data_IF_883942178918
#
_entry.id   IF_883942178918
#
_cell.length_a   1.000
_cell.length_b   1.000
_cell.length_c   1.000
_cell.angle_alpha   90.00
_cell.angle_beta   90.00
_cell.angle_gamma   90.00
#
_symmetry.space_group_name_H-M   'P 1'
#
loop_
_entity.id
_entity.type
_entity.pdbx_description
1 polymer ?
#
# COMPACT_ATOMS: atom_id res chain seq x y z
N UNK A 1 10.74 -45.93 -39.63
CA UNK A 1 9.47 -45.29 -40.12
C UNK A 1 8.68 -45.09 -38.90
N UNK A 2 8.55 -43.55 -38.14
CA UNK A 2 7.33 -43.39 -37.47
C UNK A 2 7.03 -43.49 -36.22
N UNK A 3 7.01 -42.79 -34.96
CA UNK A 3 6.85 -41.72 -34.28
C UNK A 3 6.65 -41.65 -33.42
N UNK A 4 6.67 -40.22 -32.46
CA UNK A 4 5.77 -39.94 -31.26
C UNK A 4 6.49 -40.72 -29.87
N UNK A 5 6.95 -40.23 -28.75
CA UNK A 5 6.27 -38.66 -28.40
C UNK A 5 7.32 -37.92 -27.32
N UNK A 6 8.11 -37.28 -27.75
CA UNK A 6 8.88 -36.25 -27.52
C UNK A 6 8.29 -34.94 -27.37
N UNK A 7 7.63 -34.64 -26.34
CA UNK A 7 6.96 -32.91 -25.60
C UNK A 7 6.11 -33.22 -24.56
N UNK A 8 6.17 -33.13 -23.65
CA UNK A 8 6.27 -32.93 -22.43
C UNK A 8 5.89 -31.63 -22.76
N UNK A 9 4.84 -30.98 -23.16
CA UNK A 9 4.18 -29.28 -23.60
C UNK A 9 4.19 -28.62 -21.91
N UNK A 10 5.32 -28.45 -21.43
CA UNK A 10 5.48 -26.93 -20.74
C UNK A 10 4.31 -25.92 -21.27
N UNK A 11 3.04 -25.92 -20.42
CA UNK A 11 1.82 -25.28 -20.53
C UNK A 11 2.90 -23.49 -20.26
N UNK A 12 3.30 -22.96 -21.04
CA UNK A 12 3.01 -21.67 -21.17
C UNK A 12 2.27 -21.05 -20.16
N UNK A 13 2.52 -20.93 -18.66
CA UNK A 13 1.24 -20.10 -17.96
C UNK A 13 1.58 -18.64 -19.07
N UNK A 14 0.61 -17.96 -19.43
CA UNK A 14 0.57 -16.27 -19.30
C UNK A 14 -0.05 -15.82 -18.10
N UNK A 15 1.14 -15.04 -17.72
CA UNK A 15 1.10 -13.93 -16.19
C UNK A 15 0.01 -12.95 -16.58
N UNK A 16 -1.57 -13.16 -16.71
CA UNK A 16 -2.12 -11.84 -16.54
C UNK A 16 -2.22 -11.31 -15.50
N UNK A 17 -1.57 -11.15 -14.72
CA UNK A 17 -1.24 -9.79 -13.83
C UNK A 17 0.40 -9.41 -13.46
N UNK A 18 0.29 -8.23 -13.32
CA UNK A 18 1.71 -7.56 -13.50
C UNK A 18 2.24 -7.63 -12.07
N UNK A 19 3.42 -8.55 -12.32
CA UNK A 19 4.09 -8.72 -10.54
C UNK A 19 4.69 -7.54 -9.84
N UNK A 20 4.80 -5.90 -10.71
CA UNK A 20 4.70 -5.06 -10.18
C UNK A 20 3.61 -3.95 -9.89
N UNK A 21 2.60 -4.45 -10.37
CA UNK A 21 1.21 -3.85 -9.88
C UNK A 21 0.76 -4.42 -8.66
N UNK A 22 0.66 -3.68 -7.63
CA UNK A 22 -0.69 -3.95 -6.44
C UNK A 22 -1.92 -3.92 -7.40
N UNK A 23 -2.53 -5.29 -6.39
CA UNK A 23 -4.16 -5.11 -6.43
C UNK A 23 -4.32 -4.11 -5.85
N UNK A 24 -5.71 -3.83 -6.10
CA UNK A 24 -6.60 -2.40 -5.32
C UNK A 24 -6.51 -3.03 -3.95
N UNK A 25 -6.59 -4.08 -3.51
CA UNK A 25 -6.51 -4.83 -2.04
C UNK A 25 -5.08 -4.50 -0.97
N UNK A 26 -4.36 -4.54 -2.01
CA UNK A 26 -2.84 -5.12 -1.84
C UNK A 26 -2.42 -3.65 -1.55
N UNK A 27 -3.19 -2.18 -2.33
CA UNK A 27 -2.53 -1.28 -2.10
C UNK A 27 -2.94 -0.67 -1.26
N UNK A 28 -4.86 -0.98 -0.80
CA UNK A 28 -5.35 -0.36 0.37
C UNK A 28 -4.23 -0.90 2.08
N UNK A 29 -3.86 -2.08 2.14
CA UNK A 29 -3.13 -2.67 3.30
C UNK A 29 -1.86 -2.07 3.10
N UNK A 30 -1.24 -1.90 1.92
CA UNK A 30 -0.15 -1.26 2.28
C UNK A 30 -0.45 0.36 2.45
N UNK A 31 -1.17 0.51 2.03
CA UNK A 31 -1.36 2.29 2.67
C UNK A 31 -1.68 2.37 3.62
N UNK A 32 -2.58 1.56 4.21
CA UNK A 32 -2.73 1.25 5.95
C UNK A 32 -1.37 1.01 6.71
N UNK A 33 -0.88 0.62 6.56
CA UNK A 33 0.91 0.32 7.28
C UNK A 33 1.73 1.03 7.10
N UNK A 34 1.44 1.77 5.90
CA UNK A 34 2.46 3.20 5.72
C UNK A 34 2.08 4.36 6.48
N UNK A 35 0.70 4.40 6.70
CA UNK A 35 0.11 5.56 7.02
C UNK A 35 0.50 5.52 8.89
N UNK A 36 0.23 4.24 8.82
CA UNK A 36 0.33 3.79 11.10
C UNK A 36 1.54 3.69 11.12
N UNK A 37 2.80 3.27 10.37
CA UNK A 37 4.47 3.81 10.04
C UNK A 37 4.15 5.04 10.21
N UNK A 38 3.84 6.04 9.31
CA UNK A 38 4.28 6.96 9.18
C UNK A 38 4.21 8.11 10.93
N UNK A 39 2.65 7.96 11.41
CA UNK A 39 2.19 8.39 12.60
C UNK A 39 3.16 7.96 13.26
N UNK A 40 3.22 6.66 13.89
CA UNK A 40 4.15 6.37 14.82
C UNK A 40 5.67 7.14 14.90
N UNK A 41 5.96 7.37 13.37
CA UNK A 41 7.18 8.04 13.40
C UNK A 41 7.19 9.14 13.75
N UNK A 42 6.21 9.91 13.26
CA UNK A 42 6.17 11.76 13.54
C UNK A 42 5.83 12.03 14.88
N UNK A 43 4.92 11.18 15.65
CA UNK A 43 4.66 10.84 16.80
C UNK A 43 5.95 10.93 17.75
N UNK A 44 6.67 9.72 17.80
CA UNK A 44 8.06 9.68 17.94
C UNK A 44 9.44 10.78 17.94
N UNK A 45 8.66 11.70 17.00
CA UNK A 45 9.89 12.87 16.82
C UNK A 45 9.12 13.87 17.61
N UNK A 46 7.98 13.87 18.78
CA UNK A 46 7.08 14.87 19.12
C UNK A 46 6.18 16.28 18.07
N UNK A 47 6.45 15.64 16.75
CA UNK A 47 5.29 16.84 16.02
C UNK A 47 4.36 15.94 15.62
N UNK A 48 3.40 17.33 15.40
CA UNK A 48 2.11 16.78 15.02
C UNK A 48 1.86 15.71 13.54
N UNK A 49 1.05 15.32 13.27
CA UNK A 49 0.69 15.01 11.71
C UNK A 49 -0.27 15.51 11.68
N UNK A 50 0.26 16.42 10.40
CA UNK A 50 -0.67 17.30 9.53
C UNK A 50 -1.59 17.03 8.24
N UNK A 51 -2.34 16.80 7.95
CA UNK A 51 -3.25 16.05 6.52
C UNK A 51 -4.29 17.21 6.66
N UNK A 52 -4.85 17.00 5.02
CA UNK A 52 -6.08 17.52 4.30
C UNK A 52 -7.18 16.62 5.10
N UNK A 53 -8.13 17.33 5.47
CA UNK A 53 -9.64 16.00 5.93
C UNK A 53 -10.69 17.16 5.76
N UNK A 54 -11.51 17.09 4.54
CA UNK A 54 -12.69 17.45 4.31
C UNK A 54 -12.48 19.04 3.96
N UNK A 55 -11.59 19.23 2.94
CA UNK A 55 -11.45 20.80 2.70
C UNK A 55 -10.79 21.44 3.90
N UNK A 56 -10.65 20.78 4.99
CA UNK A 56 -9.51 21.23 6.36
C UNK A 56 -8.30 20.84 6.30
N UNK A 57 -7.67 21.88 7.00
CA UNK A 57 -6.08 21.05 7.47
C UNK A 57 -6.61 20.84 9.08
N UNK A 58 -6.26 19.50 9.46
CA UNK A 58 -6.27 19.07 9.99
C UNK A 58 -4.16 18.89 10.72
N UNK A 59 -4.38 18.86 12.09
CA UNK A 59 -2.96 18.63 13.00
C UNK A 59 -3.76 17.39 14.24
N UNK A 60 -3.01 16.72 14.40
CA UNK A 60 -3.08 15.62 15.12
C UNK A 60 -1.83 15.32 16.11
N UNK A 61 -2.02 15.29 17.08
CA UNK A 61 -1.01 15.29 18.04
C UNK A 61 -0.90 13.75 18.68
N UNK A 62 0.76 13.42 19.28
CA UNK A 62 0.65 12.36 20.20
C UNK A 62 -0.04 12.00 21.28
N UNK A 63 -0.77 12.96 21.74
CA UNK A 63 -2.04 12.83 22.85
C UNK A 63 -3.00 12.60 22.49
N UNK A 64 -3.10 12.11 21.21
CA UNK A 64 -4.67 12.30 20.40
C UNK A 64 -5.34 13.58 20.23
N UNK A 65 -4.59 14.75 20.67
CA UNK A 65 -6.04 15.68 20.17
C UNK A 65 -5.29 16.19 18.96
N UNK A 66 -6.65 16.93 18.40
CA UNK A 66 -6.80 17.24 16.64
C UNK A 66 -7.20 18.66 16.57
N UNK A 67 -6.74 19.20 16.38
CA UNK A 67 -6.52 20.59 15.98
C UNK A 67 -7.09 21.05 14.36
N UNK A 68 -8.35 21.82 14.20
CA UNK A 68 -7.75 22.54 12.78
C UNK A 68 -7.25 23.53 12.84
N UNK A 69 -6.59 23.14 11.56
CA UNK A 69 -5.60 24.53 11.58
C UNK A 69 -5.56 25.62 10.33
N UNK A 70 -6.62 25.39 10.02
CA UNK A 70 -7.68 26.63 8.75
C UNK A 70 -8.80 26.61 9.28
#
# INVERSE_FOLDING_TARGET
MNKQTEGHLLKKGVMYDDPFKMTIAEERDWQAIRQARTRERVFAAGQALVYEWRGRMVAEYPDNMVDIVS
#
